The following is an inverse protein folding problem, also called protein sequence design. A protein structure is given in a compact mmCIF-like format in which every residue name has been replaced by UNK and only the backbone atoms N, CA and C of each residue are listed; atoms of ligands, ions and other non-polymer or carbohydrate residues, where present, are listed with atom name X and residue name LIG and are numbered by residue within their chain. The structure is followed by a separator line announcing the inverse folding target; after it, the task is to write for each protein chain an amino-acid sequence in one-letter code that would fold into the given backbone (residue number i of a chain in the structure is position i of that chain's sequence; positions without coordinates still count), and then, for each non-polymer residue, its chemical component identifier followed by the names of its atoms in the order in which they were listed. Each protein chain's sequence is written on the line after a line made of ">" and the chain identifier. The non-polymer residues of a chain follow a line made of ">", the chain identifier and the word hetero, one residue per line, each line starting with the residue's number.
data_IF_471775941882
#
_entry.id   IF_471775941882
#
_cell.length_a   1.000
_cell.length_b   1.000
_cell.length_c   1.000
_cell.angle_alpha   90.00
_cell.angle_beta   90.00
_cell.angle_gamma   90.00
#
_symmetry.space_group_name_H-M   'P 1'
#
loop_
_entity.id
_entity.type
_entity.pdbx_description
1 polymer ?
#
# COMPACT_ATOMS: atom_id res chain seq x y z
N UNK A 1 24.54 4.10 -3.30
CA UNK A 1 22.92 4.53 -3.41
C UNK A 1 22.90 5.46 -2.48
N UNK A 2 22.21 6.91 -3.18
CA UNK A 2 21.62 7.89 -2.28
C UNK A 2 20.43 7.63 -1.54
N UNK A 3 19.86 8.40 -0.31
CA UNK A 3 19.18 8.02 0.30
C UNK A 3 17.63 7.93 -0.48
N UNK A 4 17.62 9.72 -1.43
CA UNK A 4 16.42 9.75 -1.89
C UNK A 4 16.31 7.81 -2.76
N UNK A 5 17.71 7.58 -3.31
CA UNK A 5 16.95 6.12 -4.22
C UNK A 5 16.62 5.04 -4.02
N UNK A 6 16.60 5.09 -2.24
CA UNK A 6 16.65 4.56 -1.51
C UNK A 6 14.95 4.45 -0.94
N UNK A 7 14.64 5.57 -0.99
CA UNK A 7 13.47 6.22 -0.62
C UNK A 7 12.68 6.06 -1.50
N UNK A 8 13.01 6.31 -3.08
CA UNK A 8 12.16 6.14 -4.40
C UNK A 8 11.82 4.44 -4.38
N UNK A 9 12.75 3.02 -4.30
CA UNK A 9 12.86 2.27 -3.91
C UNK A 9 11.53 1.53 -3.12
N UNK A 10 11.85 1.88 -1.79
CA UNK A 10 10.50 1.69 -0.61
C UNK A 10 9.23 2.00 -1.38
N UNK A 11 9.25 3.58 -1.83
CA UNK A 11 7.59 3.52 -2.58
C UNK A 11 7.37 2.62 -3.61
N UNK A 12 7.76 2.32 -4.77
CA UNK A 12 7.76 1.31 -5.52
C UNK A 12 7.34 0.69 -4.93
N UNK A 13 8.02 -0.32 -3.96
CA UNK A 13 7.45 -1.70 -3.05
C UNK A 13 6.54 -1.97 -2.51
N UNK A 14 5.62 -0.67 -2.08
CA UNK A 14 5.06 -0.23 -1.30
C UNK A 14 3.89 -0.31 -2.27
N UNK A 15 4.04 0.90 -3.61
CA UNK A 15 3.07 0.63 -4.89
C UNK A 15 2.46 -0.89 -5.23
N UNK A 16 3.43 -1.51 -5.56
CA UNK A 16 3.67 -2.82 -5.66
C UNK A 16 2.23 -3.63 -4.29
N UNK A 17 2.78 -3.64 -3.36
CA UNK A 17 1.80 -4.25 -1.98
C UNK A 17 0.53 -3.83 -2.10
N UNK A 18 0.68 -2.62 -2.44
CA UNK A 18 -1.01 -1.67 -2.46
C UNK A 18 -1.59 -2.35 -3.54
N UNK A 19 -1.42 -2.38 -4.38
CA UNK A 19 -1.46 -3.44 -6.04
C UNK A 19 -2.54 -4.40 -5.55
N UNK A 20 -1.49 -5.45 -4.68
CA UNK A 20 -1.87 -6.76 -4.30
C UNK A 20 -2.66 -6.48 -3.51
N UNK A 21 -3.07 -5.93 -2.39
CA UNK A 21 -4.00 -6.05 -1.78
C UNK A 21 -5.04 -5.05 -2.11
N UNK A 22 -5.40 -4.84 -2.59
CA UNK A 22 -6.59 -4.27 -3.81
C UNK A 22 -7.21 -5.05 -4.41
N UNK A 23 -6.35 -5.94 -5.29
CA UNK A 23 -6.54 -7.17 -5.57
C UNK A 23 -7.30 -8.10 -5.18
N UNK A 24 -6.52 -8.26 -3.78
CA UNK A 24 -7.34 -9.32 -2.64
C UNK A 24 -9.01 -8.79 -2.27
N UNK A 25 -8.80 -6.85 -1.86
CA UNK A 25 -10.14 -6.73 -1.61
C UNK A 25 -11.23 -6.80 -2.45
N UNK A 26 -11.15 -7.04 -3.64
CA UNK A 26 -11.59 -6.95 -4.79
C UNK A 26 -12.16 -8.58 -5.02
N UNK A 27 -11.18 -9.32 -4.79
CA UNK A 27 -11.96 -11.11 -4.76
C UNK A 27 -12.22 -11.36 -3.58
N UNK A 28 -12.37 -11.05 -2.32
CA UNK A 28 -13.08 -10.79 -1.36
C UNK A 28 -14.75 -10.69 -1.49
N UNK A 29 -14.69 -9.23 -2.13
CA UNK A 29 -15.90 -8.67 -2.40
C UNK A 29 -16.87 -9.48 -3.32
N UNK A 30 -16.26 -10.08 -4.34
CA UNK A 30 -16.23 -10.96 -5.51
C UNK A 30 -17.12 -11.73 -4.81
N UNK A 31 -16.37 -12.75 -3.55
CA UNK A 31 -16.76 -14.34 -3.43
C UNK A 31 -16.90 -13.99 -2.01
N UNK A 32 -18.30 -12.80 -1.97
CA UNK A 32 -19.16 -12.80 -0.64
C UNK A 32 -20.82 -13.21 -1.49
N UNK A 33 -21.41 -14.30 -0.74
CA UNK A 33 -21.54 -14.32 1.00
C UNK A 33 -20.41 -15.07 1.51
N UNK A 34 -19.77 -15.67 0.70
CA UNK A 34 -18.89 -16.99 0.79
C UNK A 34 -17.73 -16.67 1.59
N UNK A 35 -17.07 -15.86 1.58
CA UNK A 35 -15.73 -14.89 2.24
C UNK A 35 -16.13 -14.02 3.30
N UNK A 36 -17.13 -14.05 3.75
CA UNK A 36 -17.46 -13.14 4.88
C UNK A 36 -16.72 -13.24 6.13
N UNK A 37 -16.29 -14.01 6.37
CA UNK A 37 -15.64 -13.83 7.94
C UNK A 37 -13.57 -13.26 7.53
N UNK A 38 -13.35 -12.86 6.21
CA UNK A 38 -12.45 -12.60 5.66
C UNK A 38 -12.47 -11.10 5.72
N UNK A 39 -13.89 -10.71 5.80
CA UNK A 39 -14.05 -8.92 5.65
C UNK A 39 -12.87 -7.71 6.29
N UNK A 40 -12.89 -8.05 7.85
CA UNK A 40 -12.09 -7.60 8.85
C UNK A 40 -10.44 -7.58 8.59
N UNK A 41 -9.99 -8.89 7.97
CA UNK A 41 -8.53 -8.83 8.05
C UNK A 41 -8.04 -8.71 6.39
N UNK A 42 -8.82 -8.74 5.99
CA UNK A 42 -8.73 -8.41 4.06
C UNK A 42 -8.83 -6.57 3.96
N UNK A 43 -9.70 -6.23 4.69
CA UNK A 43 -9.68 -4.58 4.79
C UNK A 43 -8.76 -3.75 5.62
N UNK A 44 -7.69 -4.92 6.97
CA UNK A 44 -7.21 -3.89 8.01
C UNK A 44 -5.97 -4.26 7.26
N UNK A 45 -5.05 -5.15 6.53
CA UNK A 45 -4.26 -5.22 5.62
C UNK A 45 -4.25 -4.05 4.28
N UNK A 46 -5.25 -3.95 3.69
CA UNK A 46 -5.45 -2.86 2.59
C UNK A 46 -4.92 -2.04 3.11
N UNK A 47 -6.00 -1.34 4.25
CA UNK A 47 -5.41 -0.04 4.84
C UNK A 47 -5.07 0.33 5.38
N UNK A 48 -3.77 -0.41 5.75
CA UNK A 48 -2.87 -0.37 6.49
C UNK A 48 -1.52 -0.18 5.73
N UNK A 49 -1.31 -0.90 4.40
CA UNK A 49 -0.53 -1.03 3.46
C UNK A 49 -0.59 0.90 2.38
N UNK A 50 -2.21 1.28 2.41
CA UNK A 50 -2.45 1.99 1.79
C UNK A 50 -1.73 3.36 2.22
N UNK A 51 -1.96 3.19 3.71
CA UNK A 51 -1.32 4.10 4.88
C UNK A 51 -0.21 4.34 4.92
N UNK A 52 0.78 3.01 4.36
CA UNK A 52 2.19 3.37 4.62
C UNK A 52 2.60 3.53 3.20
N UNK A 53 1.78 3.44 2.00
CA UNK A 53 2.08 4.24 1.05
C UNK A 53 2.00 5.78 0.92
N UNK A 54 0.98 6.06 1.53
CA UNK A 54 0.81 7.76 1.49
C UNK A 54 1.75 8.06 2.49
N UNK A 55 2.36 7.99 3.91
CA UNK A 55 3.09 8.64 4.49
C UNK A 55 4.56 8.52 3.46
N UNK A 56 5.06 7.01 2.53
CA UNK A 56 6.09 7.10 2.05
C UNK A 56 6.15 8.06 0.89
N UNK A 57 4.50 8.45 0.01
CA UNK A 57 5.01 9.56 -0.95
C UNK A 57 5.49 10.83 -0.44
N UNK A 58 4.96 11.24 0.61
CA UNK A 58 4.77 12.53 1.23
C UNK A 58 6.21 12.45 1.98
N UNK A 59 6.75 11.86 2.55
CA UNK A 59 8.38 12.04 2.46
C UNK A 59 9.06 11.96 1.46
N UNK A 60 9.07 10.82 0.77
CA UNK A 60 9.50 11.40 -0.65
C UNK A 60 9.38 12.93 -1.26
N UNK A 61 8.17 13.22 -1.31
CA UNK A 61 7.71 14.42 -1.99
C UNK A 61 9.01 15.77 -0.90
N UNK A 62 8.74 15.50 0.06
CA UNK A 62 9.44 16.56 1.11
C UNK A 62 11.02 16.50 0.84
N UNK A 63 11.77 15.19 0.77
CA UNK A 63 12.47 15.07 0.24
C UNK A 63 13.60 15.57 -1.01
N UNK A 64 12.63 15.80 -2.21
CA UNK A 64 12.72 16.36 -3.32
C UNK A 64 12.66 18.05 -3.20
N UNK A 65 12.13 18.35 -2.36
CA UNK A 65 11.52 19.87 -2.24
C UNK A 65 12.71 20.73 -1.32
N UNK A 66 13.59 19.82 -0.78
CA UNK A 66 14.62 20.52 0.22
C UNK A 66 16.36 20.19 -0.84
N UNK A 67 15.58 19.74 -1.88
CA UNK A 67 17.41 19.77 -2.89
C UNK A 67 17.07 20.48 -3.97
#
# INVERSE_FOLDING_TARGET
>A
MSDLDKMRKKVRKLQLRAAIAKMALQDLVEGLPKKWADIQEVAEKTHAVYAELDVAKRELASMKNLG
#
